data_IF_034434195559
#
_entry.id   IF_034434195559
#
_cell.length_a   1.000
_cell.length_b   1.000
_cell.length_c   1.000
_cell.angle_alpha   90.00
_cell.angle_beta   90.00
_cell.angle_gamma   90.00
#
_symmetry.space_group_name_H-M   'P 1'
#
loop_
_entity.id
_entity.type
_entity.pdbx_description
1 polymer ?
#
# COMPACT_ATOMS: atom_id res chain seq x y z
N UNK A 1 8.04 -26.03 9.63
CA UNK A 1 6.96 -25.55 9.03
C UNK A 1 7.13 -24.45 8.63
N UNK A 2 6.96 -23.42 7.40
CA UNK A 2 7.05 -21.93 6.97
C UNK A 2 6.02 -21.81 6.51
N UNK A 3 5.26 -20.86 6.74
CA UNK A 3 4.54 -19.61 6.05
C UNK A 3 4.64 -18.75 5.34
N UNK A 4 4.03 -18.25 4.01
CA UNK A 4 4.01 -17.61 3.04
C UNK A 4 2.70 -17.08 2.80
N UNK A 5 2.54 -15.63 2.61
CA UNK A 5 1.43 -15.10 1.66
C UNK A 5 2.48 -14.34 0.49
N UNK A 6 1.57 -14.79 -0.63
CA UNK A 6 2.39 -13.98 -1.70
C UNK A 6 0.90 -13.31 -2.29
N UNK A 7 0.72 -11.66 -2.37
CA UNK A 7 -0.18 -10.88 -2.54
C UNK A 7 0.03 -10.47 -3.83
N UNK A 8 -0.75 -10.66 -4.84
CA UNK A 8 -0.84 -9.78 -6.26
C UNK A 8 -1.81 -8.81 -5.98
N UNK A 9 -1.39 -7.48 -5.82
CA UNK A 9 -2.25 -6.17 -5.14
C UNK A 9 -3.01 -5.71 -6.50
N UNK A 10 -4.12 -5.94 -6.25
CA UNK A 10 -5.30 -5.28 -7.29
C UNK A 10 -5.44 -6.19 -8.71
N UNK A 11 -4.89 -7.55 -8.05
CA UNK A 11 -4.91 -8.73 -9.03
C UNK A 11 -6.07 -9.18 -9.28
N UNK A 12 -7.54 -8.90 -8.46
CA UNK A 12 -8.83 -9.63 -9.13
C UNK A 12 -9.59 -8.49 -9.66
N UNK A 13 -10.38 -9.08 -10.73
CA UNK A 13 -11.17 -8.45 -11.75
C UNK A 13 -12.42 -8.57 -12.21
N UNK A 14 -13.54 -8.02 -12.80
CA UNK A 14 -14.52 -7.92 -13.37
C UNK A 14 -14.35 -8.95 -14.51
N UNK A 15 -15.18 -9.80 -15.34
CA UNK A 15 -15.30 -10.43 -16.92
C UNK A 15 -15.28 -9.19 -17.97
N UNK A 16 -14.55 -9.44 -18.99
CA UNK A 16 -14.32 -8.18 -19.71
C UNK A 16 -14.43 -8.88 -20.81
N UNK A 17 -15.29 -8.43 -22.05
CA UNK A 17 -16.04 -9.06 -23.35
C UNK A 17 -14.63 -8.97 -24.29
N UNK A 18 -13.52 -8.17 -24.37
CA UNK A 18 -12.82 -8.58 -25.08
C UNK A 18 -11.62 -9.43 -24.78
N UNK A 19 -12.17 -10.19 -23.67
CA UNK A 19 -11.46 -11.65 -23.09
C UNK A 19 -12.35 -12.77 -23.23
N UNK A 20 -13.03 -12.65 -24.22
CA UNK A 20 -14.30 -13.28 -24.36
C UNK A 20 -15.03 -13.94 -23.14
N UNK A 21 -15.21 -12.98 -22.02
CA UNK A 21 -16.28 -12.87 -20.98
C UNK A 21 -15.28 -13.59 -19.85
N UNK A 22 -13.78 -13.51 -19.77
CA UNK A 22 -12.97 -13.78 -18.79
C UNK A 22 -12.47 -12.51 -17.92
N UNK A 23 -11.75 -13.13 -16.92
CA UNK A 23 -11.08 -11.80 -16.05
C UNK A 23 -9.20 -11.87 -16.79
N UNK A 24 -8.68 -10.75 -16.54
CA UNK A 24 -7.51 -10.78 -16.37
C UNK A 24 -6.34 -12.07 -16.41
N UNK A 25 -6.90 -12.50 -14.60
CA UNK A 25 -6.34 -13.59 -13.77
C UNK A 25 -6.96 -14.95 -14.49
N UNK A 26 -8.20 -15.00 -15.04
CA UNK A 26 -8.52 -16.26 -15.64
C UNK A 26 -7.69 -16.39 -17.49
N UNK A 27 -7.08 -15.00 -17.78
CA UNK A 27 -6.55 -15.30 -19.08
C UNK A 27 -5.02 -15.38 -18.91
N UNK A 28 -4.42 -14.93 -18.05
CA UNK A 28 -2.96 -15.07 -17.28
C UNK A 28 -2.45 -16.43 -17.16
N UNK A 29 -1.46 -16.89 -17.96
CA UNK A 29 -0.65 -18.35 -17.89
C UNK A 29 -0.04 -18.36 -16.51
N UNK A 30 -1.21 -19.18 -15.45
CA UNK A 30 -0.53 -19.58 -14.11
C UNK A 30 0.03 -20.81 -13.53
N UNK A 31 0.76 -21.23 -14.20
CA UNK A 31 0.73 -22.80 -13.93
C UNK A 31 1.31 -22.93 -12.67
N UNK A 32 2.05 -22.43 -11.83
CA UNK A 32 2.30 -22.27 -10.36
C UNK A 32 0.84 -22.33 -9.56
N UNK A 33 0.09 -21.12 -9.61
CA UNK A 33 -0.95 -21.04 -8.89
C UNK A 33 -2.16 -21.92 -9.32
N UNK A 34 -1.52 -22.33 -10.73
CA UNK A 34 -3.01 -23.65 -10.75
C UNK A 34 -2.67 -24.96 -10.29
N UNK A 35 -1.32 -24.82 -10.53
CA UNK A 35 -1.01 -26.25 -9.55
C UNK A 35 -0.96 -26.28 -7.85
N UNK A 36 -0.91 -24.75 -7.59
CA UNK A 36 -1.41 -24.85 -6.13
C UNK A 36 -3.23 -25.04 -5.85
N UNK A 37 -4.10 -24.17 -6.55
CA UNK A 37 -5.25 -24.68 -6.91
C UNK A 37 -5.39 -26.08 -6.98
N UNK A 38 -5.03 -26.61 -7.85
CA UNK A 38 -5.64 -28.21 -8.47
C UNK A 38 -5.09 -29.43 -6.89
N UNK A 39 -3.85 -28.42 -5.91
CA UNK A 39 -3.31 -29.30 -5.29
C UNK A 39 -3.94 -29.01 -3.36
N UNK A 40 -4.07 -27.55 -3.48
CA UNK A 40 -4.75 -26.99 -1.82
C UNK A 40 -6.18 -26.62 -1.75
N UNK A 41 -6.47 -25.97 -0.97
CA UNK A 41 -7.59 -25.28 -1.17
C UNK A 41 -8.07 -23.97 -1.43
N UNK A 42 -9.23 -23.31 -2.09
CA UNK A 42 -9.44 -22.38 -3.05
C UNK A 42 -11.20 -21.81 -2.09
N UNK A 43 -10.94 -20.28 -2.31
CA UNK A 43 -12.23 -19.96 -1.98
C UNK A 43 -12.38 -18.60 -2.54
N UNK A 44 -13.57 -17.70 -2.18
CA UNK A 44 -13.48 -16.17 -1.75
C UNK A 44 -13.56 -15.48 -0.31
N UNK A 45 -12.66 -14.20 0.06
CA UNK A 45 -11.97 -13.56 1.07
C UNK A 45 -13.00 -12.46 0.48
N UNK A 46 -13.85 -11.93 1.89
CA UNK A 46 -13.54 -10.96 2.12
C UNK A 46 -12.70 -9.76 2.45
N UNK A 47 -11.95 -9.16 2.34
CA UNK A 47 -10.06 -8.34 3.09
C UNK A 47 -11.00 -6.98 3.25
N UNK A 48 -11.72 -6.49 2.68
CA UNK A 48 -12.80 -4.75 2.91
C UNK A 48 -13.53 -4.99 3.86
N UNK A 49 -13.89 -4.69 5.32
CA UNK A 49 -14.85 -5.11 5.58
C UNK A 49 -16.19 -3.96 5.42
N UNK A 50 -17.31 -4.28 5.23
CA UNK A 50 -18.40 -3.65 5.20
C UNK A 50 -18.44 -2.18 5.50
N UNK A 51 -18.41 -1.36 4.45
CA UNK A 51 -18.78 0.43 5.29
C UNK A 51 -17.29 0.85 5.27
N UNK A 52 -16.18 0.30 4.88
CA UNK A 52 -14.62 0.73 4.96
C UNK A 52 -14.71 0.76 3.55
N UNK A 53 -13.61 1.96 3.21
CA UNK A 53 -12.90 2.49 2.25
C UNK A 53 -11.90 0.93 1.50
N UNK A 54 -12.67 0.94 0.07
CA UNK A 54 -11.88 -0.76 -0.46
C UNK A 54 -9.67 0.63 -0.60
N UNK A 55 -9.17 -0.16 0.01
CA UNK A 55 -7.63 0.48 -0.13
C UNK A 55 -6.79 -0.77 0.09
N UNK A 56 -5.67 -0.57 -0.14
CA UNK A 56 -4.59 -1.29 0.36
C UNK A 56 -4.47 -1.61 1.77
N UNK A 57 -4.03 -0.20 2.31
CA UNK A 57 -4.49 -0.32 4.03
C UNK A 57 -5.41 -1.11 4.75
N UNK A 58 -6.80 -1.25 4.13
CA UNK A 58 -7.35 -2.10 4.95
C UNK A 58 -7.54 -3.37 4.55
N UNK A 59 -7.42 -3.56 3.35
CA UNK A 59 -7.28 -4.90 2.73
C UNK A 59 -6.03 -5.78 3.48
N UNK A 60 -4.38 -4.87 3.49
CA UNK A 60 -3.47 -5.67 3.65
C UNK A 60 -3.79 -6.13 5.34
N UNK A 61 -3.98 -4.96 6.20
CA UNK A 61 -3.90 -5.34 7.70
C UNK A 61 -4.80 -6.45 7.64
N UNK A 62 -6.45 -6.91 7.18
CA UNK A 62 -7.34 -8.14 7.73
C UNK A 62 -5.99 -9.21 6.55
N UNK A 63 -6.04 -9.18 5.81
CA UNK A 63 -4.89 -10.14 4.94
C UNK A 63 -3.72 -10.72 6.23
N UNK A 64 -3.19 -9.84 7.18
CA UNK A 64 -2.07 -9.76 8.01
C UNK A 64 -2.80 -10.36 9.03
N UNK A 65 -4.32 -10.20 9.02
CA UNK A 65 -5.38 -11.23 10.54
C UNK A 65 -5.30 -10.00 11.37
N UNK A 66 -5.17 -8.60 11.02
CA UNK A 66 -5.90 -7.28 11.99
C UNK A 66 -7.48 -7.19 11.30
N UNK A 67 -7.96 -7.02 12.46
CA UNK A 67 -9.60 -6.27 12.49
C UNK A 67 -9.38 -5.07 12.03
N UNK A 68 -9.27 -4.16 10.56
CA UNK A 68 -9.10 -2.98 10.13
C UNK A 68 -9.88 -1.76 10.77
N UNK A 69 -11.34 -2.64 11.20
CA UNK A 69 -12.17 -1.81 12.17
C UNK A 69 -11.87 -1.56 13.98
N UNK A 70 -11.02 -2.43 13.85
CA UNK A 70 -10.20 -1.97 15.40
C UNK A 70 -9.30 -1.31 15.43
N UNK A 71 -8.52 -1.86 14.14
CA UNK A 71 -6.92 -1.39 14.72
C UNK A 71 -6.42 -0.09 13.35
N UNK A 72 -7.32 -0.03 12.75
CA UNK A 72 -6.83 0.64 11.25
C UNK A 72 -7.23 2.60 11.88
N UNK A 73 -6.38 3.55 11.71
CA UNK A 73 -7.14 4.74 12.17
C UNK A 73 -6.03 6.04 11.38
N UNK A 74 -6.04 5.40 10.30
CA UNK A 74 -5.86 6.34 8.51
C UNK A 74 -4.40 5.68 8.22
N UNK A 75 -4.14 6.29 6.91
CA UNK A 75 -3.05 5.96 6.27
C UNK A 75 -2.01 6.93 6.65
N UNK A 76 -2.13 8.18 7.05
CA UNK A 76 -0.52 8.75 7.24
C UNK A 76 0.16 8.03 8.25
N UNK A 77 -0.50 7.81 9.52
CA UNK A 77 0.55 6.78 10.64
C UNK A 77 1.01 5.67 10.13
N UNK A 78 0.54 5.04 9.50
CA UNK A 78 1.13 3.78 8.79
C UNK A 78 2.76 4.16 7.63
N UNK A 79 2.11 5.41 6.80
CA UNK A 79 3.46 5.77 6.29
C UNK A 79 4.44 6.54 7.30
N UNK A 80 4.07 7.22 8.15
CA UNK A 80 5.01 7.77 9.17
C UNK A 80 5.52 6.53 9.82
N UNK A 81 5.37 5.32 10.41
CA UNK A 81 5.88 4.06 10.69
C UNK A 81 6.94 3.42 10.23
N UNK A 82 6.65 3.43 8.62
CA UNK A 82 7.83 3.10 7.54
C UNK A 82 9.08 4.33 7.07
N UNK A 83 8.99 5.51 7.49
CA UNK A 83 10.26 6.39 7.68
C UNK A 83 10.99 6.28 9.05
N UNK A 84 10.54 5.21 10.12
CA UNK A 84 11.24 5.64 11.31
C UNK A 84 10.29 6.51 12.57
N UNK A 85 9.42 7.22 11.70
CA UNK A 85 9.05 8.36 12.87
C UNK A 85 8.08 7.59 14.55
N UNK A 86 8.75 8.30 15.28
CA UNK A 86 8.00 8.01 16.79
C UNK A 86 6.41 8.64 16.17
N UNK A 87 5.67 8.29 16.58
CA UNK A 87 4.45 8.76 17.31
C UNK A 87 3.44 8.03 18.90
N UNK A 88 3.23 9.18 19.54
CA UNK A 88 2.35 8.82 20.84
C UNK A 88 0.98 8.45 20.51
N UNK A 89 0.16 7.57 21.42
CA UNK A 89 -1.34 7.17 20.96
C UNK A 89 -2.08 8.65 20.67
N UNK A 90 -1.94 9.82 21.99
CA UNK A 90 -2.65 11.29 21.88
C UNK A 90 -1.88 11.88 20.49
N UNK A 91 -1.09 11.61 19.75
CA UNK A 91 -0.75 12.42 18.48
C UNK A 91 -1.48 12.26 17.24
N UNK A 92 -1.61 13.27 16.19
CA UNK A 92 -2.28 13.54 15.42
C UNK A 92 -0.96 13.39 14.02
N UNK A 93 -0.90 12.33 13.38
CA UNK A 93 -0.50 12.43 12.21
C UNK A 93 -0.96 12.42 10.78
N UNK A 94 -0.44 13.55 10.55
CA UNK A 94 -1.04 14.31 9.11
C UNK A 94 0.12 13.71 8.03
N UNK A 95 -0.65 13.90 6.73
CA UNK A 95 -0.01 13.96 5.60
C UNK A 95 0.27 14.74 5.42
N UNK A 96 1.73 15.75 4.67
CA UNK A 96 1.65 16.85 4.11
C UNK A 96 2.28 17.00 2.84
N UNK A 97 1.68 17.40 1.61
CA UNK A 97 2.29 17.34 0.56
C UNK A 97 2.69 19.01 0.22
N UNK A 98 3.65 19.27 -0.20
CA UNK A 98 4.22 20.40 -1.15
C UNK A 98 3.57 20.17 -1.95
N UNK A 99 2.71 21.42 -2.88
CA UNK A 99 1.57 21.83 -3.21
C UNK A 99 1.89 22.82 -4.22
N UNK A 100 1.40 22.84 -5.92
CA UNK A 100 1.89 24.13 -6.67
C UNK A 100 -0.18 24.44 -6.27
N UNK A 101 0.03 25.94 -5.57
CA UNK A 101 -1.03 26.98 -5.77
C UNK A 101 -0.61 28.10 -6.83
N UNK A 102 -1.54 28.43 -7.58
CA UNK A 102 -1.57 29.91 -8.21
C UNK A 102 -1.61 31.51 -7.31
N UNK A 103 -0.94 32.55 -7.80
CA UNK A 103 -0.30 33.15 -7.28
C UNK A 103 -1.86 34.50 -6.95
N UNK A 104 -3.14 33.92 -7.02
CA UNK A 104 -3.99 34.77 -6.72
C UNK A 104 -3.89 35.50 -4.84
N UNK A 105 -4.76 36.71 -4.93
CA UNK A 105 -4.91 37.32 -3.25
C UNK A 105 -6.46 37.50 -3.21
N UNK A 106 -6.85 37.01 -2.21
CA UNK A 106 -6.41 36.56 -0.71
C UNK A 106 -5.77 35.21 -0.98
N UNK A 107 -5.16 34.76 0.00
CA UNK A 107 -4.61 32.97 -0.35
C UNK A 107 -5.68 31.82 -1.07
N UNK A 108 -7.52 32.22 0.03
CA UNK A 108 -8.19 31.07 -0.44
C UNK A 108 -9.18 31.34 -1.87
N UNK A 109 -8.40 32.22 -2.60
CA UNK A 109 -8.52 32.72 -3.58
C UNK A 109 -7.65 31.65 -4.62
N UNK A 110 -6.95 30.86 -4.88
CA UNK A 110 -5.68 30.34 -5.37
C UNK A 110 -6.33 29.84 -5.89
N UNK A 111 -5.48 28.83 -6.79
CA UNK A 111 -6.20 27.51 -7.12
C UNK A 111 -4.89 26.57 -7.12
N UNK A 112 -5.42 25.29 -6.99
CA UNK A 112 -4.30 24.29 -6.94
C UNK A 112 -4.43 23.79 -8.23
N UNK A 113 -2.97 24.03 -8.67
CA UNK A 113 -2.80 23.18 -10.23
C UNK A 113 -2.25 21.84 -9.81
N UNK A 114 -0.99 21.42 -8.97
CA UNK A 114 -0.79 20.30 -9.03
C UNK A 114 -0.29 19.97 -7.63
N UNK A 115 -1.01 18.47 -7.18
CA UNK A 115 -0.54 17.79 -6.14
C UNK A 115 0.92 17.44 -5.49
N UNK A 116 1.36 17.19 -6.67
CA UNK A 116 2.53 16.73 -6.71
C UNK A 116 4.07 17.67 -6.93
N UNK A 117 3.65 18.96 -7.42
CA UNK A 117 4.68 20.10 -7.85
C UNK A 117 5.62 19.66 -9.02
N UNK A 118 4.47 18.78 -9.96
CA UNK A 118 5.53 18.17 -10.90
C UNK A 118 6.64 16.70 -10.16
N UNK A 119 6.22 15.75 -9.50
CA UNK A 119 6.82 14.44 -9.25
C UNK A 119 7.88 15.28 -9.11
N UNK A 120 8.50 16.51 -7.91
CA UNK A 120 9.39 17.23 -7.79
C UNK A 120 10.37 16.03 -6.53
N UNK A 121 11.78 15.91 -7.11
CA UNK A 121 12.73 15.32 -6.64
C UNK A 121 12.40 15.82 -5.07
N UNK A 122 12.91 14.14 -4.20
CA UNK A 122 13.13 13.62 -3.04
C UNK A 122 14.67 15.05 -2.33
N UNK A 123 15.57 15.31 -3.27
CA UNK A 123 16.52 16.22 -3.05
C UNK A 123 15.89 17.54 -2.90
N UNK A 124 15.28 17.93 -4.05
CA UNK A 124 14.65 19.43 -4.12
C UNK A 124 13.34 19.66 -3.00
N UNK A 125 12.92 18.38 -2.64
CA UNK A 125 11.54 18.74 -1.54
C UNK A 125 12.25 19.12 0.19
N UNK A 126 13.57 18.29 -0.08
CA UNK A 126 13.93 17.96 1.66
C UNK A 126 14.65 19.70 1.41
N UNK A 127 14.94 19.88 0.53
CA UNK A 127 15.84 21.61 0.71
C UNK A 127 14.71 22.65 1.17
N UNK A 128 13.11 22.47 0.63
CA UNK A 128 11.88 23.23 0.58
C UNK A 128 11.17 22.93 2.64
N UNK A 129 11.70 21.89 2.92
CA UNK A 129 11.37 21.13 4.17
C UNK A 129 12.00 21.88 5.09
N UNK A 130 13.66 21.82 4.88
CA UNK A 130 14.38 22.55 5.99
C UNK A 130 14.07 23.76 6.24
N UNK A 131 13.04 24.86 4.73
CA UNK A 131 12.86 26.09 5.23
C UNK A 131 11.35 26.02 6.49
N UNK A 132 10.88 24.72 5.64
CA UNK A 132 9.56 24.30 6.85
C UNK A 132 9.68 23.94 7.92
N UNK A 133 10.31 23.23 8.13
CA UNK A 133 10.97 22.81 9.47
C UNK A 133 11.61 24.22 10.08
N UNK A 134 12.33 25.04 9.62
CA UNK A 134 13.42 26.29 10.63
C UNK A 134 11.73 27.27 11.08
N UNK A 135 11.16 27.06 10.47
CA UNK A 135 9.61 28.17 10.43
C UNK A 135 8.26 27.84 11.39
N UNK A 136 8.25 26.17 11.69
CA UNK A 136 7.12 25.51 12.06
C UNK A 136 7.72 24.75 13.29
N UNK A 137 8.87 23.92 13.04
CA UNK A 137 9.00 22.77 13.94
C UNK A 137 8.70 23.57 15.58
N UNK A 138 7.84 23.05 16.63
CA UNK A 138 8.22 23.40 17.95
C UNK A 138 7.63 21.44 18.77
N UNK A 139 7.56 22.22 19.68
CA UNK A 139 7.10 21.05 20.96
C UNK A 139 5.23 20.81 20.97
N UNK A 140 4.75 20.92 19.62
CA UNK A 140 3.54 20.94 19.38
C UNK A 140 3.37 20.23 17.90
N UNK A 141 4.21 20.59 17.07
CA UNK A 141 4.96 20.46 15.53
C UNK A 141 5.67 20.17 15.58
N UNK A 142 5.92 18.84 14.15
CA UNK A 142 7.03 18.29 13.89
C UNK A 142 6.91 17.61 12.43
N UNK A 143 8.02 18.40 11.49
CA UNK A 143 7.82 17.92 9.89
C UNK A 143 8.63 17.04 9.87
N UNK A 144 8.61 16.30 9.02
CA UNK A 144 9.65 15.04 8.82
C UNK A 144 9.74 14.88 6.91
N UNK A 145 10.72 14.77 6.50
CA UNK A 145 10.75 14.77 5.03
C UNK A 145 10.63 13.20 4.22
N UNK A 146 9.37 12.92 3.38
CA UNK A 146 9.38 11.70 2.91
C UNK A 146 10.01 11.13 1.53
N UNK A 147 9.02 10.74 0.91
CA UNK A 147 9.67 11.08 -0.65
C UNK A 147 8.83 11.79 -1.48
N UNK A 148 9.44 12.36 -2.41
CA UNK A 148 8.85 13.48 -3.88
C UNK A 148 8.14 14.71 -2.69
N UNK A 149 7.29 14.89 -3.29
CA UNK A 149 6.01 15.76 -2.55
C UNK A 149 5.30 15.37 -1.23
N UNK A 150 5.42 13.90 -0.55
CA UNK A 150 4.82 13.64 0.17
C UNK A 150 5.72 13.37 1.26
N UNK A 151 5.47 14.37 2.56
CA UNK A 151 5.76 14.72 3.79
C UNK A 151 4.94 14.34 4.79
N UNK A 152 5.68 14.11 6.37
CA UNK A 152 4.55 14.06 7.72
C UNK A 152 4.84 14.66 8.04
N UNK A 153 3.91 15.10 8.97
CA UNK A 153 3.43 16.03 10.23
C UNK A 153 3.25 15.20 10.92
N UNK A 154 3.89 15.80 12.41
CA UNK A 154 2.82 14.98 13.82
C UNK A 154 2.74 16.08 14.36
N UNK A 155 1.32 16.34 14.64
CA UNK A 155 0.63 17.34 15.96
C UNK A 155 0.36 16.89 17.14
N UNK A 156 1.18 16.93 17.92
CA UNK A 156 1.25 16.53 19.35
C UNK A 156 0.16 16.78 20.14
N UNK A 157 -0.48 15.81 20.52
CA UNK A 157 -1.64 15.80 21.51
C UNK A 157 -2.57 16.90 20.61
N UNK A 158 -2.83 16.44 19.21
CA UNK A 158 -3.73 17.29 18.47
C UNK A 158 -5.21 16.84 18.54
N UNK A 159 -6.30 17.50 17.56
CA UNK A 159 -7.62 16.91 17.80
C UNK A 159 -7.73 16.54 16.47
N UNK A 160 -8.41 15.61 16.13
CA UNK A 160 -8.89 14.97 14.77
C UNK A 160 -9.23 15.77 13.36
N UNK A 161 -8.61 16.67 12.83
CA UNK A 161 -9.28 17.37 12.10
C UNK A 161 -10.07 16.90 10.67
N UNK A 162 -10.88 17.76 10.31
CA UNK A 162 -11.38 17.35 9.06
C UNK A 162 -10.70 18.03 7.74
N UNK A 163 -10.02 17.10 6.89
CA UNK A 163 -8.76 17.85 5.73
C UNK A 163 -9.41 17.16 4.29
N UNK A 164 -9.30 17.46 3.49
CA UNK A 164 -9.51 17.24 1.87
C UNK A 164 -8.16 16.64 1.38
N UNK A 165 -7.77 15.86 0.66
CA UNK A 165 -7.21 15.17 -0.36
C UNK A 165 -6.63 16.25 -1.47
N UNK A 166 -5.75 16.83 -1.43
CA UNK A 166 -5.16 17.86 -2.64
C UNK A 166 -5.47 17.29 -4.19
N UNK A 167 -5.52 15.68 -4.27
CA UNK A 167 -5.44 15.70 -5.84
C UNK A 167 -7.34 15.23 -5.81
N UNK A 168 -7.86 15.81 -5.26
CA UNK A 168 -9.31 15.71 -5.43
C UNK A 168 -9.94 16.88 -6.16
N UNK A 169 -9.01 17.84 -6.00
CA UNK A 169 -9.37 19.16 -6.20
C UNK A 169 -8.73 19.78 -6.69
N UNK A 170 -7.66 18.97 -8.05
CA UNK A 170 -7.11 20.03 -9.15
C UNK A 170 -7.95 20.59 -10.05
N UNK A 171 -7.52 21.96 -10.35
CA UNK A 171 -8.10 23.20 -10.92
C UNK A 171 -9.28 23.88 -10.25
N UNK A 172 -9.40 23.54 -8.80
CA UNK A 172 -10.45 24.31 -8.25
C UNK A 172 -9.73 25.00 -7.48
N UNK A 173 -10.34 26.23 -6.58
CA UNK A 173 -10.35 27.33 -6.03
C UNK A 173 -10.45 27.11 -4.55
N UNK A 174 -9.06 27.11 -3.72
CA UNK A 174 -8.84 26.27 -2.81
C UNK A 174 -9.96 26.61 -1.40
N UNK A 175 -10.32 28.06 -1.21
CA UNK A 175 -11.10 28.71 -0.23
C UNK A 175 -12.36 27.37 0.84
N UNK A 176 -12.62 26.65 0.02
CA UNK A 176 -13.78 25.76 0.01
C UNK A 176 -13.31 24.58 1.08
N UNK A 177 -12.02 23.99 0.70
CA UNK A 177 -11.12 22.76 0.73
C UNK A 177 -10.32 23.16 2.31
N UNK A 178 -9.92 24.37 2.53
CA UNK A 178 -8.95 24.50 3.95
C UNK A 178 -9.68 24.00 4.87
N UNK A 179 -8.73 23.82 6.27
CA UNK A 179 -8.99 23.14 7.03
C UNK A 179 -9.38 24.58 8.02
N UNK A 180 -11.17 23.96 8.76
CA UNK A 180 -11.28 24.35 9.69
C UNK A 180 -10.15 25.06 10.63
N UNK A 181 -9.85 24.12 11.18
CA UNK A 181 -8.48 24.12 12.39
C UNK A 181 -7.33 25.10 12.07
N UNK A 182 -7.54 26.36 12.85
CA UNK A 182 -6.98 27.86 12.61
C UNK A 182 -5.43 27.12 12.32
N UNK A 183 -4.73 26.84 13.08
CA UNK A 183 -3.32 26.56 13.28
C UNK A 183 -3.09 25.69 11.59
N UNK A 184 -3.71 24.68 11.89
CA UNK A 184 -3.42 24.09 9.87
C UNK A 184 -3.69 24.90 8.81
N UNK A 185 -4.46 26.03 8.99
CA UNK A 185 -4.88 26.81 7.74
C UNK A 185 -3.77 27.51 8.09
N UNK A 186 -3.29 28.62 9.37
CA UNK A 186 -2.21 30.02 9.16
C UNK A 186 -0.92 29.38 8.62
N UNK A 187 -0.60 27.75 9.10
CA UNK A 187 0.75 26.81 8.70
C UNK A 187 0.47 27.05 6.84
N UNK A 188 -0.69 26.48 6.55
CA UNK A 188 -0.89 25.99 5.01
C UNK A 188 -0.36 28.31 4.65
N UNK A 189 -1.09 29.27 5.23
CA UNK A 189 -0.82 30.41 4.53
C UNK A 189 0.55 31.40 4.50
N UNK A 190 0.98 30.48 5.75
CA UNK A 190 2.37 31.03 6.08
C UNK A 190 3.30 30.09 5.19
N UNK A 191 3.30 29.20 4.96
CA UNK A 191 3.98 27.94 4.32
C UNK A 191 4.19 28.75 2.50
N UNK A 192 2.97 29.20 2.00
CA UNK A 192 3.09 29.84 0.89
C UNK A 192 4.23 31.09 0.82
N UNK A 193 3.73 31.85 1.46
CA UNK A 193 4.89 33.15 1.58
C UNK A 193 6.27 32.97 1.87
N UNK A 194 6.50 31.86 2.52
CA UNK A 194 7.64 30.94 2.89
C UNK A 194 8.60 30.61 1.50
N UNK A 195 7.48 29.41 0.88
CA UNK A 195 7.98 28.87 -0.25
C UNK A 195 7.90 28.95 -1.52
N UNK A 196 7.12 30.38 -1.89
CA UNK A 196 6.70 31.23 -3.16
C UNK A 196 7.60 31.86 -3.82
N UNK A 197 8.87 32.53 -3.00
CA UNK A 197 9.81 33.05 -3.03
C UNK A 197 11.02 32.34 -2.57
N UNK A 198 11.06 31.37 -1.93
CA UNK A 198 12.63 30.44 -2.08
C UNK A 198 13.26 30.46 -3.34
N UNK A 199 14.89 30.64 -2.63
CA UNK A 199 15.49 30.81 -4.22
C UNK A 199 15.24 29.18 -5.08
N UNK A 200 15.07 28.32 -4.57
CA UNK A 200 14.65 26.73 -5.18
C UNK A 200 13.84 27.12 -6.50
N UNK A 201 12.60 27.07 -5.33
CA UNK A 201 11.36 28.18 -6.16
C UNK A 201 11.40 28.71 -7.60
N UNK A 202 12.52 29.86 -7.48
CA UNK A 202 12.63 30.55 -7.93
C UNK A 202 13.53 30.32 -9.26
N UNK A 203 14.40 29.56 -8.80
CA UNK A 203 15.22 28.60 -9.76
C UNK A 203 14.43 27.70 -10.60
N UNK A 204 13.31 26.87 -10.29
CA UNK A 204 12.41 25.77 -10.63
C UNK A 204 11.72 26.62 -11.63
N UNK A 205 11.08 27.63 -11.43
CA UNK A 205 9.89 28.61 -12.20
C UNK A 205 11.03 29.18 -13.41
N UNK A 206 11.78 29.52 -13.32
CA UNK A 206 13.20 29.90 -14.47
C UNK A 206 13.76 28.63 -15.55
N UNK A 207 13.29 27.31 -14.40
CA UNK A 207 13.74 26.12 -15.47
C UNK A 207 12.20 25.77 -16.20
N UNK A 208 10.78 26.84 -16.38
CA UNK A 208 9.48 25.99 -16.74
C UNK A 208 9.08 24.77 -15.47
N UNK A 209 9.76 24.66 -14.31
CA UNK A 209 9.32 23.87 -13.56
C UNK A 209 7.91 24.18 -12.80
N UNK A 210 6.52 23.37 -12.03
CA UNK A 210 6.20 23.71 -11.36
C UNK A 210 6.73 24.59 -9.90
N UNK A 211 6.48 25.08 -9.21
CA UNK A 211 7.06 26.02 -8.12
C UNK A 211 6.59 24.77 -7.12
N UNK A 212 6.87 24.24 -5.91
CA UNK A 212 6.59 23.77 -4.94
C UNK A 212 5.78 24.84 -3.53
N UNK A 213 5.17 25.48 -3.85
CA UNK A 213 4.90 26.58 -3.28
C UNK A 213 4.02 26.92 -1.90
N UNK A 214 3.39 26.04 -1.67
CA UNK A 214 2.35 25.90 -0.18
C UNK A 214 2.35 24.53 -0.18
N UNK A 215 2.15 24.02 1.63
CA UNK A 215 2.02 22.86 2.27
C UNK A 215 0.61 22.55 2.08
N UNK A 216 -0.24 21.14 1.73
CA UNK A 216 -1.39 20.98 2.03
C UNK A 216 -1.62 19.47 2.70
N UNK A 217 -2.12 19.91 4.13
CA UNK A 217 -2.19 18.67 5.08
C UNK A 217 -3.23 17.55 4.51
N UNK A 218 -3.82 16.56 4.90
CA UNK A 218 -4.84 15.50 4.74
C UNK A 218 -4.16 14.27 5.25
N UNK A 219 -4.97 13.45 5.17
CA UNK A 219 -4.96 12.12 5.23
C UNK A 219 -4.76 12.13 7.02
N UNK A 220 -5.18 12.48 7.94
CA UNK A 220 -5.42 12.66 9.53
C UNK A 220 -5.70 11.14 10.09
N UNK A 221 -4.75 10.67 11.00
CA UNK A 221 -5.16 9.67 11.77
C UNK A 221 -4.09 9.61 12.92
N UNK A 222 -4.32 8.49 14.20
CA UNK A 222 -3.65 8.50 15.29
C UNK A 222 -2.80 7.21 15.10
N UNK A 223 -1.87 6.84 16.26
CA UNK A 223 -0.76 5.83 16.06
C UNK A 223 -1.61 4.44 15.81
N UNK A 224 -1.97 3.63 14.52
CA UNK A 224 -2.46 2.56 14.59
C UNK A 224 -1.96 1.56 15.79
N UNK A 225 -2.96 1.09 16.62
CA UNK A 225 -2.99 -0.36 17.71
C UNK A 225 -2.73 -1.80 16.84
N UNK A 226 -1.88 -1.90 16.87
CA UNK A 226 -1.27 -3.19 16.05
C UNK A 226 -0.54 -3.78 17.07
N UNK A 227 -1.07 -5.17 17.40
CA UNK A 227 -0.37 -6.26 18.60
C UNK A 227 0.44 -6.05 17.57
N UNK A 228 2.03 -6.83 18.52
CA UNK A 228 3.07 -7.28 17.82
C UNK A 228 2.99 -8.67 17.31
N UNK A 229 3.19 -9.07 16.10
CA UNK A 229 2.78 -10.08 15.45
C UNK A 229 3.58 -11.46 15.75
N UNK A 230 4.43 -11.29 16.54
CA UNK A 230 5.41 -12.44 17.19
C UNK A 230 4.25 -12.80 18.31
N UNK A 231 4.21 -11.71 19.01
CA UNK A 231 3.21 -12.14 20.17
C UNK A 231 1.62 -12.38 19.86
N UNK A 232 1.38 -12.12 18.66
CA UNK A 232 0.01 -12.50 18.37
C UNK A 232 -0.17 -14.20 17.59
N UNK A 233 0.92 -14.74 17.14
CA UNK A 233 1.27 -15.41 16.13
C UNK A 233 1.93 -16.69 16.58
N UNK A 234 3.15 -16.31 17.69
CA UNK A 234 4.29 -17.30 17.97
C UNK A 234 5.09 -17.41 16.69
N UNK A 235 5.11 -16.37 15.83
CA UNK A 235 5.82 -16.64 14.60
C UNK A 235 6.79 -15.18 14.21
N UNK A 236 8.25 -15.19 13.82
CA UNK A 236 8.67 -14.26 13.73
C UNK A 236 8.27 -14.14 12.03
N UNK A 237 7.81 -12.89 12.06
CA UNK A 237 7.29 -12.75 10.88
C UNK A 237 8.52 -11.64 9.75
N UNK A 238 8.39 -11.70 8.00
CA UNK A 238 8.86 -10.81 7.74
C UNK A 238 7.91 -9.96 6.36
N UNK A 239 8.31 -8.90 6.19
CA UNK A 239 7.50 -8.21 4.89
C UNK A 239 8.51 -7.94 3.72
N UNK A 240 8.30 -8.39 2.67
CA UNK A 240 9.12 -7.68 1.31
C UNK A 240 7.68 -6.92 0.19
N UNK A 241 7.86 -5.33 0.44
CA UNK A 241 7.37 -4.78 -0.27
C UNK A 241 7.46 -3.65 -0.71
N UNK A 242 7.68 -3.13 -1.93
CA UNK A 242 7.73 -1.87 -2.80
C UNK A 242 7.48 -0.23 -1.58
N UNK A 243 6.14 -0.90 -1.11
CA UNK A 243 5.22 0.26 -0.67
C UNK A 243 5.40 0.72 0.74
N UNK A 244 5.47 1.96 0.75
CA UNK A 244 5.97 2.36 2.56
C UNK A 244 4.66 1.85 3.11
N UNK A 245 3.58 1.95 2.99
CA UNK A 245 2.02 1.87 3.43
C UNK A 245 2.19 0.14 4.38
N UNK A 246 2.30 -0.95 3.35
CA UNK A 246 3.13 -1.96 3.58
C UNK A 246 4.00 -2.12 4.88
N UNK A 247 5.36 -1.42 4.67
CA UNK A 247 6.27 -1.60 5.46
C UNK A 247 5.95 -0.42 6.79
N UNK A 248 4.94 0.13 6.80
CA UNK A 248 4.61 0.60 7.86
C UNK A 248 3.92 -0.17 8.68
N UNK A 249 2.81 -1.17 7.79
CA UNK A 249 1.73 -1.87 8.94
C UNK A 249 3.29 -3.00 9.53
N UNK A 250 4.18 -3.36 8.66
CA UNK A 250 4.88 -4.30 9.07
C UNK A 250 5.59 -3.71 10.44
N UNK A 251 6.63 -2.39 10.26
CA UNK A 251 6.69 -2.04 11.45
C UNK A 251 6.02 -1.68 12.71
N UNK A 252 4.75 -1.11 12.49
CA UNK A 252 3.92 -1.65 13.57
C UNK A 252 3.93 -2.66 14.31
N UNK A 253 3.64 -4.13 13.71
CA UNK A 253 3.36 -5.54 13.74
C UNK A 253 4.99 -5.73 14.87
N UNK A 254 5.59 -4.82 14.42
CA UNK A 254 7.50 -5.69 14.70
C UNK A 254 8.07 -6.50 14.25
N UNK A 255 7.31 -6.62 12.48
CA UNK A 255 8.12 -7.82 11.46
C UNK A 255 9.23 -7.22 11.04
N UNK A 256 10.24 -8.18 10.66
CA UNK A 256 11.39 -7.19 9.81
C UNK A 256 10.78 -6.95 8.42
N UNK A 257 11.36 -5.95 8.18
CA UNK A 257 11.40 -5.44 6.66
C UNK A 257 12.29 -5.75 6.11
N UNK A 258 12.35 -5.83 5.06
CA UNK A 258 13.55 -6.10 3.39
C UNK A 258 13.26 -5.28 2.44
N UNK A 259 14.65 -4.43 2.01
CA UNK A 259 14.80 -3.57 1.48
C UNK A 259 15.01 -4.45 -0.20
N UNK A 260 14.78 -3.94 -0.97
CA UNK A 260 15.06 -5.05 -2.19
C UNK A 260 15.56 -4.11 -3.42
N UNK A 261 16.39 -3.80 -3.67
CA UNK A 261 16.80 -3.19 -4.39
C UNK A 261 16.32 -3.24 -5.81
N UNK A 262 15.71 -1.77 -6.66
CA UNK A 262 15.23 -2.47 -7.73
C UNK A 262 13.16 -2.58 -7.40
N UNK A 263 13.18 -2.93 -6.47
CA UNK A 263 11.67 -2.79 -6.18
C UNK A 263 11.02 -1.52 -6.58
N UNK A 264 9.75 -1.88 -7.48
CA UNK A 264 8.87 -0.63 -7.30
C UNK A 264 7.57 -1.10 -7.41
N UNK A 265 6.92 -0.13 -7.64
CA UNK A 265 4.99 -0.36 -7.30
C UNK A 265 4.50 -0.93 -9.19
N UNK A 266 5.72 -0.75 -10.19
CA UNK A 266 5.32 -0.61 -11.67
C UNK A 266 5.58 -2.15 -11.88
N UNK A 267 5.10 -3.00 -13.32
CA UNK A 267 5.66 -3.85 -13.88
C UNK A 267 7.19 -4.38 -13.94
N UNK A 268 8.10 -2.89 -14.28
CA UNK A 268 9.29 -3.52 -13.79
C UNK A 268 9.99 -3.72 -12.67
N UNK A 269 9.19 -4.13 -11.36
CA UNK A 269 9.54 -4.16 -10.23
C UNK A 269 10.77 -5.44 -10.58
N UNK A 270 11.53 -5.51 -9.67
CA UNK A 270 12.24 -6.77 -9.29
C UNK A 270 11.72 -7.91 -8.64
N UNK A 271 10.85 -8.91 -9.34
CA UNK A 271 10.42 -9.58 -8.76
C UNK A 271 11.26 -10.81 -8.05
N UNK A 272 12.25 -11.09 -8.76
CA UNK A 272 13.20 -12.30 -8.56
C UNK A 272 14.43 -11.68 -7.30
N UNK A 273 14.36 -10.48 -7.16
CA UNK A 273 15.13 -10.33 -5.92
C UNK A 273 13.66 -9.98 -4.60
N UNK A 274 12.75 -9.57 -4.96
CA UNK A 274 11.58 -9.92 -4.05
C UNK A 274 11.17 -11.50 -3.87
N UNK A 275 11.46 -12.88 -4.89
CA UNK A 275 11.63 -14.20 -4.36
C UNK A 275 12.76 -14.11 -3.41
N UNK A 276 14.08 -13.44 -3.75
CA UNK A 276 15.54 -14.44 -3.39
C UNK A 276 14.81 -13.79 -1.85
N UNK A 277 14.84 -12.43 -1.27
CA UNK A 277 14.48 -11.97 -0.28
C UNK A 277 13.58 -13.08 0.86
N UNK A 278 12.48 -13.48 0.18
CA UNK A 278 11.32 -14.42 0.94
C UNK A 278 12.18 -15.34 1.25
N UNK A 279 12.90 -15.81 0.46
CA UNK A 279 13.46 -17.23 0.56
C UNK A 279 14.74 -16.85 1.90
N UNK A 280 15.70 -16.03 1.51
CA UNK A 280 16.69 -15.55 1.79
C UNK A 280 15.78 -15.32 3.94
N UNK A 281 14.77 -14.56 4.18
CA UNK A 281 14.01 -14.76 5.24
C UNK A 281 13.69 -15.82 6.04
N UNK A 282 13.07 -16.91 5.24
CA UNK A 282 13.09 -18.18 6.05
C UNK A 282 13.75 -18.97 5.91
N UNK A 283 14.78 -19.30 5.07
CA UNK A 283 16.03 -19.99 4.99
C UNK A 283 17.28 -19.78 5.58
N UNK A 284 17.42 -18.75 5.65
CA UNK A 284 18.81 -17.81 6.46
C UNK A 284 18.72 -16.74 7.63
N UNK A 285 17.53 -16.08 7.75
CA UNK A 285 17.28 -15.24 8.71
C UNK A 285 16.38 -15.70 9.82
N UNK A 286 16.11 -16.85 9.70
CA UNK A 286 14.95 -17.29 10.85
C UNK A 286 13.87 -16.79 10.93
N UNK A 287 13.21 -16.19 9.98
CA UNK A 287 12.02 -15.86 9.85
C UNK A 287 11.04 -17.86 9.53
N UNK A 288 9.65 -17.44 10.31
CA UNK A 288 8.85 -18.46 9.95
C UNK A 288 7.56 -18.21 9.32
N UNK A 289 7.97 -17.03 9.19
CA UNK A 289 6.48 -16.19 8.07
C UNK A 289 7.13 -15.05 7.15
N UNK A 290 6.90 -15.07 6.32
CA UNK A 290 6.92 -13.97 5.34
C UNK A 290 5.58 -13.66 4.11
N UNK A 291 5.58 -12.23 4.29
CA UNK A 291 4.69 -11.81 3.48
C UNK A 291 5.31 -10.66 2.48
N UNK A 292 4.82 -11.37 1.17
CA UNK A 292 5.28 -10.64 0.15
C UNK A 292 4.38 -9.98 -0.79
N UNK A 293 4.50 -8.94 -1.45
CA UNK A 293 3.45 -7.65 -1.46
C UNK A 293 4.15 -7.46 -3.40
N UNK A 294 3.33 -7.16 -4.13
CA UNK A 294 3.60 -7.03 -5.81
C UNK A 294 2.31 -6.01 -6.13
N UNK A 295 2.89 -5.11 -6.20
CA UNK A 295 1.57 -4.06 -6.93
C UNK A 295 1.24 -3.83 -7.98
N UNK A 296 2.19 -4.18 -8.67
CA UNK A 296 2.25 -4.23 -10.25
C UNK A 296 0.52 -4.36 -10.65
N UNK A 297 0.46 -5.54 -10.56
CA UNK A 297 -1.14 -5.93 -11.21
C UNK A 297 -2.35 -4.57 -10.69
N UNK A 298 -1.92 -3.83 -9.63
CA UNK A 298 -2.89 -2.89 -9.54
C UNK A 298 -2.44 -1.79 -10.11
N UNK A 299 -1.62 -1.34 -10.34
CA UNK A 299 -1.33 0.07 -10.97
C UNK A 299 -1.51 0.05 -12.55
N UNK A 300 -1.55 -1.77 -12.76
CA UNK A 300 -1.54 -1.63 -14.42
C UNK A 300 -3.40 -1.85 -14.27
N UNK A 301 -4.23 -2.25 -13.40
CA UNK A 301 -5.10 -1.95 -13.17
C UNK A 301 -5.93 -0.06 -13.15
N UNK A 302 -5.18 0.64 -12.85
CA UNK A 302 -5.52 1.87 -12.16
C UNK A 302 -5.09 2.96 -13.81
N UNK A 303 -3.99 2.14 -14.46
CA UNK A 303 -4.05 2.77 -15.73
C UNK A 303 -4.52 2.61 -16.86
N UNK A 304 -5.68 1.59 -16.91
CA UNK A 304 -6.62 0.65 -17.92
C UNK A 304 -5.37 -0.15 -18.76
N UNK A 305 -4.13 -0.69 -18.33
CA UNK A 305 -3.33 -1.60 -19.17
C UNK A 305 -3.60 -3.13 -18.92
N UNK A 306 -4.66 -3.73 -19.48
CA UNK A 306 -5.04 -4.58 -19.59
C UNK A 306 -4.17 -5.83 -19.87
N UNK A 307 -3.25 -5.46 -20.71
CA UNK A 307 -1.75 -6.42 -21.39
C UNK A 307 -0.91 -7.01 -20.63
N UNK A 308 -0.85 -5.31 -20.04
CA UNK A 308 0.10 -5.14 -18.72
C UNK A 308 -0.22 -5.91 -17.34
N UNK A 309 -1.32 -5.86 -17.27
CA UNK A 309 -1.87 -6.35 -15.65
C UNK A 309 -1.96 -7.90 -16.37
N UNK A 310 -2.56 -8.58 -17.03
CA UNK A 310 -2.09 -9.94 -17.74
C UNK A 310 -0.68 -10.30 -17.07
N UNK A 311 0.25 -9.66 -17.76
CA UNK A 311 1.26 -10.16 -17.71
C UNK A 311 2.54 -10.21 -16.25
N UNK A 312 1.68 -8.79 -15.83
CA UNK A 312 2.14 -8.45 -14.30
C UNK A 312 1.72 -9.64 -13.52
N UNK A 313 0.70 -10.65 -13.66
CA UNK A 313 0.02 -11.84 -12.73
C UNK A 313 0.66 -12.84 -13.59
N UNK A 314 1.13 -13.02 -14.54
CA UNK A 314 2.11 -13.72 -15.20
C UNK A 314 3.95 -14.06 -14.87
N UNK A 315 4.01 -12.84 -14.84
CA UNK A 315 5.30 -12.17 -13.62
C UNK A 315 5.40 -12.70 -12.31
N UNK A 316 4.41 -12.55 -11.63
CA UNK A 316 4.02 -12.80 -10.53
C UNK A 316 3.85 -14.12 -9.95
N UNK A 317 3.44 -15.41 -10.69
CA UNK A 317 2.83 -16.95 -10.91
C UNK A 317 4.93 -17.22 -11.21
N UNK A 318 5.73 -17.06 -12.52
CA UNK A 318 6.32 -17.08 -13.07
C UNK A 318 7.75 -17.35 -12.16
N UNK A 319 7.98 -15.49 -12.13
CA UNK A 319 9.31 -14.67 -11.37
C UNK A 319 9.70 -15.10 -9.83
N UNK A 320 8.31 -14.91 -9.32
CA UNK A 320 8.29 -15.10 -7.83
C UNK A 320 7.62 -16.47 -7.20
N UNK A 321 6.41 -16.53 -7.36
CA UNK A 321 5.67 -17.79 -6.59
C UNK A 321 6.33 -18.98 -6.67
N UNK A 322 7.07 -19.35 -8.23
CA UNK A 322 7.92 -20.47 -8.65
C UNK A 322 9.29 -20.67 -8.07
N UNK A 323 9.70 -19.43 -8.19
CA UNK A 323 10.87 -19.64 -7.32
C UNK A 323 11.39 -19.75 -5.84
N UNK A 324 10.50 -19.15 -5.28
CA UNK A 324 10.47 -19.58 -3.62
C UNK A 324 9.31 -20.76 -3.70
N UNK A 325 7.90 -21.56 -4.31
CA UNK A 325 7.87 -22.67 -3.76
C UNK A 325 9.04 -23.64 -4.19
N UNK A 326 9.61 -23.67 -5.11
CA UNK A 326 11.09 -24.63 -5.36
C UNK A 326 12.18 -24.03 -4.26
N UNK A 327 11.96 -23.32 -3.94
CA UNK A 327 13.44 -23.16 -2.65
C UNK A 327 13.08 -24.08 -1.62
N UNK A 328 11.34 -23.87 -1.25
CA UNK A 328 11.26 -24.56 0.16
C UNK A 328 11.16 -26.90 -0.16
N UNK A 329 10.93 -26.40 -1.30
CA UNK A 329 10.67 -28.04 -1.71
C UNK A 329 12.29 -28.50 -1.36
N UNK A 330 13.15 -27.75 -2.31
CA UNK A 330 14.64 -27.79 -2.37
C UNK A 330 15.49 -27.87 -1.18
N UNK A 331 15.43 -27.19 -0.23
CA UNK A 331 15.53 -27.20 1.22
C UNK A 331 14.49 -27.91 1.76
N UNK A 332 13.73 -28.92 1.54
CA UNK A 332 12.71 -29.58 2.15
C UNK A 332 11.95 -29.36 3.49
N UNK A 333 12.10 -28.19 3.59
CA UNK A 333 10.98 -27.15 4.23
C UNK A 333 9.45 -27.87 4.09
N UNK A 334 8.91 -28.36 5.06
CA UNK A 334 7.32 -28.21 5.12
C UNK A 334 6.85 -26.84 5.27
N UNK A 335 6.08 -26.21 4.24
CA UNK A 335 5.33 -25.35 4.23
C UNK A 335 3.86 -25.28 3.42
N UNK A 336 3.43 -24.11 4.51
CA UNK A 336 1.88 -23.32 3.81
C UNK A 336 2.18 -22.24 3.05
N UNK A 337 1.66 -21.69 1.80
CA UNK A 337 1.23 -20.52 1.05
C UNK A 337 0.27 -20.19 0.69
N UNK A 338 0.12 -19.01 0.69
CA UNK A 338 -1.24 -18.38 0.17
C UNK A 338 -1.03 -17.65 -0.75
N UNK A 339 -1.90 -17.78 -1.96
CA UNK A 339 -1.54 -16.75 -2.72
C UNK A 339 -2.96 -16.08 -3.04
N UNK A 340 -3.14 -14.40 -3.13
CA UNK A 340 -4.58 -14.18 -3.42
C UNK A 340 -4.20 -12.60 -3.48
N UNK A 341 -5.38 -11.17 -3.86
CA UNK A 341 -5.00 -10.34 -4.26
C UNK A 341 -5.64 -10.05 -2.62
N UNK A 342 -5.37 -8.55 -2.37
CA UNK A 342 -6.12 -8.19 -1.75
C UNK A 342 -7.47 -7.04 -1.52
N UNK A 343 -7.43 -6.80 -3.00
CA UNK A 343 -9.17 -6.16 -3.27
C UNK A 343 -9.42 -5.85 -4.80
N UNK A 344 -9.89 -6.12 -5.75
CA UNK A 344 -9.81 -5.81 -7.35
C UNK A 344 -9.77 -4.72 -7.81
N UNK A 345 -8.97 -4.67 -9.02
CA UNK A 345 -9.02 -3.53 -9.24
C UNK A 345 -9.35 -3.03 -10.71
N UNK A 346 -10.94 -3.32 -11.16
CA UNK A 346 -10.82 -3.62 -12.11
C UNK A 346 -10.43 -2.49 -13.15
N UNK A 347 -10.42 -3.26 -14.19
CA UNK A 347 -9.83 -1.97 -15.84
C UNK A 347 -10.68 -1.14 -16.05
N UNK A 348 -11.73 -1.61 -16.23
CA UNK A 348 -12.74 -0.62 -16.33
C UNK A 348 -13.08 1.10 -15.77
N UNK A 349 -12.81 0.57 -14.19
CA UNK A 349 -12.92 1.47 -13.42
C UNK A 349 -12.09 2.32 -12.82
N UNK A 350 -10.86 1.66 -13.09
CA UNK A 350 -9.12 2.15 -12.78
C UNK A 350 -9.23 2.91 -11.21
N UNK A 351 -9.83 2.05 -10.31
CA UNK A 351 -9.85 2.60 -8.97
C UNK A 351 -10.26 1.00 -8.15
N UNK A 352 -9.97 0.93 -7.04
CA UNK A 352 -10.17 0.14 -6.11
C UNK A 352 -11.79 -0.67 -5.71
N UNK A 353 -12.53 -2.07 -5.87
CA UNK A 353 -13.57 -2.24 -5.46
C UNK A 353 -13.65 -2.81 -3.95
N UNK A 354 -14.70 -2.88 -3.57
CA UNK A 354 -14.24 -3.93 -2.13
C UNK A 354 -15.44 -5.23 -2.42
N UNK A 355 -15.14 -5.56 -3.23
CA UNK A 355 -16.08 -6.96 -3.42
C UNK A 355 -14.54 -8.15 -3.11
N UNK A 356 -15.12 -9.31 -2.62
CA UNK A 356 -14.63 -10.59 -2.61
C UNK A 356 -13.54 -11.14 -3.30
N UNK A 357 -12.47 -11.41 -3.02
CA UNK A 357 -11.57 -11.65 -3.72
C UNK A 357 -11.39 -13.59 -3.73
N UNK A 358 -10.48 -14.05 -4.78
CA UNK A 358 -10.16 -15.60 -4.76
C UNK A 358 -8.86 -15.85 -3.84
N UNK A 359 -8.90 -16.87 -3.22
CA UNK A 359 -7.73 -16.75 -2.23
C UNK A 359 -7.14 -18.79 -2.69
N UNK A 360 -6.09 -18.77 -2.34
CA UNK A 360 -5.55 -20.47 -2.88
C UNK A 360 -5.08 -20.72 -1.48
N UNK A 361 -4.95 -21.87 -0.81
CA UNK A 361 -4.15 -21.96 0.27
C UNK A 361 -3.52 -23.34 0.26
N UNK A 362 -2.39 -23.73 0.10
CA UNK A 362 -1.93 -24.82 -0.22
C UNK A 362 -1.06 -25.61 0.72
N UNK A 363 -0.91 -26.42 1.19
CA UNK A 363 -0.19 -27.36 2.01
C UNK A 363 0.27 -28.44 1.88
N UNK A 364 1.98 -28.16 1.57
CA UNK A 364 2.85 -28.88 1.42
C UNK A 364 2.94 -30.68 1.54
N UNK A 365 2.20 -30.47 3.08
CA UNK A 365 1.72 -32.08 3.56
C UNK A 365 0.70 -32.31 3.50
N UNK A 366 -0.42 -31.67 3.30
CA UNK A 366 -1.96 -32.32 2.99
C UNK A 366 -2.17 -31.58 1.15
N UNK A 367 -2.23 -32.57 0.31
CA UNK A 367 -2.22 -32.37 -0.54
C UNK A 367 -3.44 -32.48 -0.90
N UNK A 368 -4.69 -31.90 -1.76
CA UNK A 368 -6.16 -32.35 -2.37
C UNK A 368 -5.52 -32.96 -3.38
N UNK A 369 -6.41 -33.26 -4.29
CA UNK A 369 -6.94 -33.39 -6.04
C UNK A 369 -7.65 -32.42 -6.24
N UNK A 370 -7.74 -31.42 -7.33
CA UNK A 370 -8.97 -30.67 -8.30
C UNK A 370 -8.28 -30.91 -9.79
N UNK A 371 -9.14 -30.17 -10.33
CA UNK A 371 -8.48 -30.14 -12.09
C UNK A 371 -8.68 -28.32 -11.53
N UNK A 372 -9.29 -27.83 -11.21
CA UNK A 372 -9.38 -26.22 -10.79
C UNK A 372 -8.11 -25.48 -11.05
N UNK A 373 -8.39 -24.69 -11.75
CA UNK A 373 -7.00 -23.54 -12.24
C UNK A 373 -7.51 -22.34 -10.98
N UNK A 374 -6.23 -21.09 -10.80
CA UNK A 374 -6.91 -20.40 -10.07
C UNK A 374 -7.64 -18.93 -10.34
N UNK A 375 -8.53 -19.20 -10.36
CA UNK A 375 -9.44 -17.97 -11.25
C UNK A 375 -10.53 -17.60 -10.11
N UNK A 376 -11.35 -16.15 -10.58
CA UNK A 376 -12.37 -15.64 -9.22
C UNK A 376 -13.27 -17.04 -9.68
N UNK A 377 -13.77 -16.91 -11.35
CA UNK A 377 -15.09 -18.36 -11.27
C UNK A 377 -15.24 -19.66 -11.04
N UNK A 378 -13.52 -20.06 -10.47
CA UNK A 378 -13.23 -21.56 -10.17
C UNK A 378 -13.40 -21.26 -8.55
N UNK A 379 -13.04 -20.00 -7.77
CA UNK A 379 -13.05 -20.03 -6.51
C UNK A 379 -14.35 -19.91 -6.01
N UNK A 380 -15.08 -19.00 -6.80
CA UNK A 380 -16.43 -18.97 -6.16
C UNK A 380 -17.46 -20.31 -6.04
N UNK A 381 -17.03 -21.32 -7.21
CA UNK A 381 -17.73 -22.00 -7.81
C UNK A 381 -17.00 -23.56 -6.41
N UNK A 382 -16.31 -23.16 -6.00
CA UNK A 382 -15.95 -24.02 -4.15
C UNK A 382 -17.14 -24.12 -3.57
N UNK A 383 -17.64 -22.53 -3.36
CA UNK A 383 -18.81 -22.37 -2.48
C UNK A 383 -18.06 -21.92 -0.99
N UNK A 384 -16.65 -22.14 -1.04
CA UNK A 384 -15.84 -21.57 0.15
C UNK A 384 -16.09 -20.03 0.26
N UNK A 385 -16.72 -19.82 1.36
CA UNK A 385 -16.43 -17.90 1.45
C UNK A 385 -15.96 -17.90 3.18
N UNK A 386 -15.02 -16.92 3.48
CA UNK A 386 -14.02 -16.32 4.39
C UNK A 386 -15.16 -14.95 4.37
N UNK A 387 -15.86 -14.56 5.28
CA UNK A 387 -16.64 -13.00 5.03
C UNK A 387 -15.45 -12.10 6.02
N UNK A 388 -14.69 -12.57 6.60
CA UNK A 388 -13.66 -11.53 7.54
C UNK A 388 -12.51 -11.86 7.05
N UNK A 389 -11.63 -11.08 6.29
CA UNK A 389 -10.61 -11.77 5.82
C UNK A 389 -9.22 -11.56 6.91
N UNK A 390 -9.83 -10.87 7.90
CA UNK A 390 -8.38 -11.13 9.04
C UNK A 390 -8.57 -12.56 9.69
N UNK A 391 -9.94 -13.48 9.38
CA UNK A 391 -9.28 -14.92 10.01
C UNK A 391 -9.20 -15.75 8.80
N UNK A 392 -8.79 -15.29 7.57
CA UNK A 392 -8.14 -16.25 6.26
C UNK A 392 -6.87 -16.82 7.05
N UNK A 393 -6.05 -15.76 8.03
CA UNK A 393 -4.58 -15.81 8.21
C UNK A 393 -4.69 -17.51 9.16
N UNK A 394 -5.86 -17.41 10.13
CA UNK A 394 -5.76 -18.41 11.05
C UNK A 394 -5.69 -19.77 10.23
N UNK A 395 -6.43 -19.66 9.17
CA UNK A 395 -6.77 -21.25 8.57
C UNK A 395 -4.77 -21.32 7.32
N UNK A 396 -4.72 -20.44 7.21
CA UNK A 396 -3.12 -20.63 7.02
C UNK A 396 -2.10 -21.00 7.92
N UNK A 397 -2.35 -20.63 9.56
CA UNK A 397 -1.74 -20.81 10.56
C UNK A 397 -1.90 -22.19 11.07
N UNK A 398 -3.31 -22.68 10.52
CA UNK A 398 -4.42 -23.78 11.74
C UNK A 398 -4.30 -23.58 12.85
N UNK A 399 -4.38 -22.62 13.23
CA UNK A 399 -5.00 -21.52 14.48
C UNK A 399 -6.68 -21.69 14.52
#
# INVERSE_FOLDING_TARGET
MKYIVILGDGMADEPIDALGGKSPLACAETPVMDELASKGEMGMVQNVPAGMAPGSDVANLSVLGYDPAVCYSGRSPLEALSVGVAMEPTDIVLRCNIVTLTEEEPYAEKTILDHSSGEISTADADILMDAIREAFNSDEFQYYTGTSYRHITIWKNGTMPQLEPPHDHLTQVIGPYLPQEPKLRAMMEKSFAILNTHPLNLERAAKGKNKANSLWFWGAGTKPSLQNFTEKTGLKGAMVSAVDLLKGIAVGAGMKVYQVPGATGSIDTNFEGKAQAAIDALTKDGCDFVYVHVEAPDEMGHQGLLKEKIQSIEYLDRRLIAPVKKAMEDAGEDFRMLVLPDHPTPIRLRTHTGDPVPYVLYDSTRQRKSIRKYTEAEAEATGNYEPNGYRLIQRLLCK
#
